data_IF_593652256401
#
_entry.id   IF_593652256401
#
_cell.length_a   1.000
_cell.length_b   1.000
_cell.length_c   1.000
_cell.angle_alpha   90.00
_cell.angle_beta   90.00
_cell.angle_gamma   90.00
#
_symmetry.space_group_name_H-M   'P 1'
#
loop_
_entity.id
_entity.type
_entity.pdbx_description
1 polymer ?
#
# COMPACT_ATOMS: atom_id res chain seq x y z
N UNK A 1 12.78 15.05 -22.15
CA UNK A 1 11.84 13.86 -22.31
C UNK A 1 10.53 13.75 -20.77
N UNK A 2 10.36 14.93 -20.40
CA UNK A 2 9.79 14.95 -18.77
C UNK A 2 8.30 14.35 -18.58
N UNK A 3 7.41 14.16 -19.57
CA UNK A 3 6.10 13.83 -19.53
C UNK A 3 5.81 12.11 -19.62
N UNK A 4 7.36 11.44 -19.77
CA UNK A 4 7.33 9.97 -19.33
C UNK A 4 7.47 10.08 -18.28
N UNK A 5 8.49 10.50 -17.83
CA UNK A 5 9.37 10.95 -16.57
C UNK A 5 7.74 11.01 -15.27
N UNK A 6 6.80 12.49 -15.19
CA UNK A 6 5.64 12.23 -14.34
C UNK A 6 4.70 11.28 -15.06
N UNK A 7 4.73 10.68 -15.96
CA UNK A 7 3.68 9.39 -15.90
C UNK A 7 3.74 8.24 -15.56
N UNK A 8 5.43 7.85 -15.15
CA UNK A 8 6.10 6.95 -15.13
C UNK A 8 5.74 6.97 -13.30
N UNK A 9 5.80 8.03 -12.55
CA UNK A 9 6.23 8.29 -11.25
C UNK A 9 4.83 8.34 -10.85
N UNK A 10 3.74 9.06 -11.83
CA UNK A 10 2.51 9.16 -11.13
C UNK A 10 1.63 7.62 -11.03
N UNK A 11 2.13 6.45 -12.41
CA UNK A 11 1.48 5.28 -12.16
C UNK A 11 2.02 4.08 -10.91
N UNK A 12 3.45 4.70 -10.79
CA UNK A 12 3.89 3.69 -9.62
C UNK A 12 3.36 4.43 -8.29
N UNK A 13 3.37 5.15 -7.99
CA UNK A 13 2.68 6.02 -6.58
C UNK A 13 1.22 5.55 -6.87
N UNK A 14 0.33 5.42 -7.71
CA UNK A 14 -1.06 4.78 -7.78
C UNK A 14 -0.56 3.27 -7.68
N UNK A 15 0.24 2.57 -8.10
CA UNK A 15 0.28 1.38 -7.75
C UNK A 15 0.70 0.61 -6.53
N UNK A 16 1.60 1.48 -6.06
CA UNK A 16 2.22 1.42 -4.69
C UNK A 16 0.80 1.47 -3.41
N UNK A 17 0.46 3.08 -3.67
CA UNK A 17 -0.90 2.87 -3.19
C UNK A 17 -2.23 1.79 -3.20
N UNK A 18 -2.20 1.30 -4.28
CA UNK A 18 -2.89 -0.11 -4.60
C UNK A 18 -2.17 -1.15 -3.74
N UNK A 19 -1.27 -1.84 -4.01
CA UNK A 19 -0.87 -2.55 -3.26
C UNK A 19 -0.67 -2.57 -1.61
N UNK A 20 -0.60 -1.25 -1.15
CA UNK A 20 -0.69 -0.99 0.07
C UNK A 20 -1.85 -1.27 1.11
N UNK A 21 -2.87 -0.73 -0.05
CA UNK A 21 -4.47 -1.53 0.67
C UNK A 21 -4.82 -3.33 0.35
N UNK A 22 -4.55 -3.26 -1.10
CA UNK A 22 -4.52 -4.56 -1.09
C UNK A 22 -3.84 -6.07 -0.16
N UNK A 23 -2.37 -5.47 -0.28
CA UNK A 23 -1.55 -6.49 0.26
C UNK A 23 -1.12 -6.20 1.62
N UNK A 24 -1.66 -5.12 2.30
CA UNK A 24 -1.62 -4.98 4.24
C UNK A 24 -2.02 -6.70 4.45
N UNK A 25 -0.99 -6.70 5.69
CA UNK A 25 -1.20 -7.43 6.53
C UNK A 25 -2.24 -7.05 7.39
N UNK A 26 -2.88 -8.87 7.50
CA UNK A 26 -4.58 -7.83 8.48
C UNK A 26 -3.75 -7.51 9.66
N UNK A 27 -4.66 -6.81 10.68
CA UNK A 27 -4.45 -6.19 12.10
C UNK A 27 -4.23 -7.66 12.73
N UNK A 28 -3.23 -7.60 13.82
CA UNK A 28 -3.58 -8.56 14.28
C UNK A 28 -4.11 -8.44 16.08
N UNK A 29 -5.24 -9.17 15.89
CA UNK A 29 -5.65 -8.53 17.25
C UNK A 29 -5.27 -9.83 18.62
N UNK A 30 -5.03 -9.42 19.89
CA UNK A 30 -4.44 -10.06 20.84
C UNK A 30 -5.50 -10.29 21.38
N UNK A 31 -5.93 -11.69 21.84
CA UNK A 31 -6.98 -11.90 22.36
C UNK A 31 -6.69 -11.46 24.12
N UNK A 32 -7.71 -10.74 24.55
CA UNK A 32 -7.52 -10.96 26.24
C UNK A 32 -7.44 -12.20 26.67
N UNK A 33 -6.06 -11.79 27.59
CA UNK A 33 -6.07 -13.01 28.69
C UNK A 33 -7.15 -13.06 29.46
N UNK A 34 -7.96 -13.90 29.09
CA UNK A 34 -8.97 -14.32 30.39
C UNK A 34 -7.96 -14.97 31.34
N UNK A 35 -8.34 -14.03 32.54
CA UNK A 35 -7.67 -14.26 33.82
C UNK A 35 -7.95 -15.19 34.62
#
# INVERSE_FOLDING_TARGET
MESVAYILIFTLCIGTLFFAIAFREPPRFEKPKDK
#
